data_IF_249976673462
#
_entry.id   IF_249976673462
#
_cell.length_a   1.000
_cell.length_b   1.000
_cell.length_c   1.000
_cell.angle_alpha   90.00
_cell.angle_beta   90.00
_cell.angle_gamma   90.00
#
_symmetry.space_group_name_H-M   'P 1'
#
loop_
_entity.id
_entity.type
_entity.pdbx_description
1 polymer ?
#
# COMPACT_ATOMS: atom_id res chain seq x y z
N UNK A 1 19.46 42.89 -18.77
CA UNK A 1 20.25 42.17 -17.85
C UNK A 1 20.33 42.03 -16.75
N UNK A 2 20.46 40.70 -15.83
CA UNK A 2 21.08 39.34 -16.17
C UNK A 2 19.61 38.55 -15.65
N UNK A 3 20.44 37.20 -16.26
CA UNK A 3 19.91 36.13 -15.64
C UNK A 3 19.87 35.48 -14.55
N UNK A 4 18.79 35.37 -14.09
CA UNK A 4 18.79 33.76 -13.36
C UNK A 4 18.69 32.52 -13.55
N UNK A 5 19.26 31.70 -13.68
CA UNK A 5 19.35 30.10 -14.28
C UNK A 5 18.48 29.25 -13.04
N UNK A 6 17.34 28.27 -14.19
CA UNK A 6 17.11 27.23 -13.18
C UNK A 6 17.67 25.99 -14.49
N UNK A 7 18.61 25.85 -14.59
CA UNK A 7 18.69 24.53 -15.31
C UNK A 7 18.85 23.00 -14.47
N UNK A 8 17.96 21.86 -14.80
CA UNK A 8 18.65 20.91 -14.41
C UNK A 8 18.66 20.75 -12.67
N UNK A 9 17.32 19.98 -12.82
CA UNK A 9 17.29 18.73 -11.88
C UNK A 9 16.09 17.65 -12.36
N UNK A 10 16.47 17.08 -13.92
CA UNK A 10 15.72 15.96 -15.11
C UNK A 10 17.12 15.01 -14.56
N UNK A 11 17.22 14.29 -13.34
CA UNK A 11 17.85 13.24 -13.22
C UNK A 11 17.35 12.27 -14.06
N UNK A 12 18.26 11.52 -15.05
CA UNK A 12 17.96 10.85 -15.80
C UNK A 12 16.86 9.32 -15.41
N UNK A 13 16.10 9.61 -15.59
CA UNK A 13 15.18 8.48 -16.06
C UNK A 13 15.93 7.80 -17.16
N UNK A 14 16.42 6.94 -17.38
CA UNK A 14 16.44 6.01 -18.43
C UNK A 14 15.04 5.12 -18.27
N UNK A 15 14.01 6.04 -19.26
CA UNK A 15 12.78 5.15 -19.02
C UNK A 15 13.23 3.94 -20.10
N UNK A 16 13.38 3.14 -19.94
CA UNK A 16 13.44 1.74 -20.43
C UNK A 16 11.84 1.34 -21.06
N UNK A 17 11.27 2.08 -22.60
CA UNK A 17 9.99 1.71 -22.33
C UNK A 17 10.41 0.28 -23.56
N UNK A 18 9.46 -0.72 -23.08
CA UNK A 18 9.12 -2.08 -23.13
C UNK A 18 7.55 -2.10 -23.74
N UNK A 19 7.94 -1.99 -24.73
CA UNK A 19 6.67 -1.91 -25.69
C UNK A 19 6.18 -3.75 -25.93
N UNK A 20 4.98 -3.91 -25.24
CA UNK A 20 4.39 -5.22 -25.38
C UNK A 20 3.15 -4.90 -26.60
N UNK A 21 3.11 -5.52 -27.76
CA UNK A 21 2.73 -5.78 -29.15
C UNK A 21 1.64 -7.11 -28.78
N UNK A 22 0.23 -6.89 -28.37
CA UNK A 22 -0.61 -8.96 -28.40
C UNK A 22 -1.08 -8.67 -29.62
N UNK A 23 -0.43 -9.62 -30.33
CA UNK A 23 -1.00 -9.69 -32.20
C UNK A 23 -1.40 -11.40 -32.05
N UNK A 24 -2.69 -11.64 -32.05
CA UNK A 24 -3.05 -12.65 -32.03
C UNK A 24 -2.41 -14.47 -31.02
N UNK A 25 -2.70 -14.05 -30.18
CA UNK A 25 -1.69 -14.72 -29.02
C UNK A 25 -0.38 -14.36 -29.36
N UNK A 26 0.64 -13.34 -29.53
CA UNK A 26 1.80 -13.47 -29.98
C UNK A 26 2.31 -12.26 -29.20
N UNK A 27 3.32 -12.24 -27.92
CA UNK A 27 3.92 -10.72 -27.39
C UNK A 27 4.89 -10.59 -28.25
N UNK A 28 5.54 -9.39 -28.36
CA UNK A 28 6.52 -8.76 -29.68
C UNK A 28 6.78 -7.86 -28.89
N UNK A 29 8.55 -7.84 -27.73
CA UNK A 29 9.03 -6.47 -27.59
C UNK A 29 9.66 -5.65 -28.41
N UNK A 30 9.64 -4.13 -27.71
CA UNK A 30 10.70 -3.34 -29.11
C UNK A 30 10.99 -1.88 -28.15
N UNK A 31 12.08 -1.36 -27.59
CA UNK A 31 12.65 -0.72 -27.33
C UNK A 31 12.04 1.11 -27.59
N UNK A 32 11.56 1.67 -27.27
CA UNK A 32 11.35 3.39 -27.43
C UNK A 32 12.39 3.71 -27.41
N UNK A 33 12.94 4.70 -28.37
CA UNK A 33 14.16 5.35 -27.90
C UNK A 33 13.75 7.07 -27.92
N UNK A 34 13.00 7.30 -28.16
CA UNK A 34 12.28 8.97 -28.62
C UNK A 34 10.85 9.12 -28.29
N UNK A 35 10.15 9.77 -27.01
CA UNK A 35 8.91 10.71 -27.16
C UNK A 35 8.69 11.28 -26.17
N UNK A 36 8.04 12.58 -26.76
CA UNK A 36 7.31 13.87 -25.82
C UNK A 36 6.13 13.97 -25.35
N UNK A 37 6.09 14.27 -24.50
CA UNK A 37 4.89 15.16 -23.43
C UNK A 37 3.81 15.81 -23.67
N UNK A 38 2.58 15.85 -24.12
CA UNK A 38 1.58 16.51 -24.12
C UNK A 38 0.12 16.80 -22.70
N UNK A 39 0.05 17.63 -22.78
CA UNK A 39 -1.61 18.64 -22.15
C UNK A 39 -2.62 17.78 -22.33
N UNK A 40 -3.86 17.60 -22.10
CA UNK A 40 -4.75 16.31 -21.87
C UNK A 40 -6.26 17.10 -21.78
N UNK A 41 -6.69 16.52 -22.73
CA UNK A 41 -8.24 16.90 -23.27
C UNK A 41 -9.10 15.82 -23.83
N UNK A 42 -8.92 14.33 -24.28
CA UNK A 42 -9.40 13.86 -25.00
C UNK A 42 -9.58 12.15 -24.19
N UNK A 43 -9.50 11.99 -22.99
CA UNK A 43 -10.17 10.66 -22.55
C UNK A 43 -11.33 11.00 -21.12
N UNK A 44 -12.17 9.50 -20.92
CA UNK A 44 -13.03 9.10 -20.24
C UNK A 44 -11.99 8.02 -19.34
N UNK A 45 -11.91 8.40 -18.11
CA UNK A 45 -11.71 7.25 -16.74
C UNK A 45 -13.03 6.96 -16.74
N UNK A 46 -12.80 4.89 -16.29
CA UNK A 46 -14.20 4.35 -16.11
C UNK A 46 -13.89 3.89 -14.65
N UNK A 47 -14.15 4.60 -13.91
CA UNK A 47 -13.67 5.09 -12.07
C UNK A 47 -14.71 3.38 -11.50
N UNK A 48 -16.10 3.17 -12.38
CA UNK A 48 -15.96 1.73 -12.20
C UNK A 48 -15.13 0.37 -11.80
N UNK A 49 -14.34 0.26 -13.26
CA UNK A 49 -13.64 -0.88 -13.48
C UNK A 49 -12.25 -0.85 -13.24
N UNK A 50 -11.62 0.71 -13.02
CA UNK A 50 -10.14 1.05 -13.05
C UNK A 50 -9.93 0.87 -13.91
N UNK A 51 -10.09 0.62 -15.08
CA UNK A 51 -9.68 0.70 -16.55
C UNK A 51 -10.38 2.32 -18.05
N UNK A 52 -8.62 2.19 -18.12
CA UNK A 52 -8.71 3.38 -19.31
C UNK A 52 -9.07 3.01 -20.97
N UNK A 53 -10.35 3.10 -21.00
CA UNK A 53 -10.75 2.98 -22.15
C UNK A 53 -10.38 4.22 -23.20
N UNK A 54 -9.52 3.83 -24.54
CA UNK A 54 -9.10 4.39 -25.38
C UNK A 54 -10.28 4.43 -26.38
N UNK A 55 -10.09 5.19 -26.94
CA UNK A 55 -11.54 5.40 -28.24
C UNK A 55 -11.12 4.69 -29.27
N UNK A 56 -11.09 4.08 -29.88
CA UNK A 56 -10.09 3.32 -31.10
C UNK A 56 -10.37 4.13 -32.21
N UNK A 57 -9.46 4.76 -33.07
CA UNK A 57 -9.55 3.96 -34.57
C UNK A 57 -8.71 2.91 -35.23
N UNK A 58 -9.16 2.74 -36.53
CA UNK A 58 -8.43 1.59 -37.17
C UNK A 58 -6.60 2.04 -37.18
N UNK A 59 -5.83 0.87 -37.05
CA UNK A 59 -4.43 1.82 -36.60
C UNK A 59 -3.63 2.30 -35.64
N UNK A 60 -4.47 2.10 -34.92
CA UNK A 60 -3.68 2.64 -33.12
C UNK A 60 -3.64 1.70 -32.35
N UNK A 61 -1.74 2.10 -31.91
CA UNK A 61 -1.59 0.88 -30.73
C UNK A 61 -1.63 1.81 -29.44
N UNK A 62 -2.26 1.64 -28.36
CA UNK A 62 -2.05 1.96 -26.89
C UNK A 62 -0.59 1.02 -26.44
N UNK A 63 -0.41 2.00 -24.96
CA UNK A 63 0.51 1.60 -24.26
C UNK A 63 0.26 2.43 -22.97
N UNK A 64 0.67 2.07 -21.69
CA UNK A 64 0.71 2.49 -20.63
C UNK A 64 1.67 2.46 -19.92
N UNK A 65 2.57 3.56 -19.52
CA UNK A 65 3.85 4.04 -18.92
C UNK A 65 3.27 4.32 -17.22
N UNK A 66 3.75 3.37 -16.35
CA UNK A 66 3.75 3.37 -14.90
C UNK A 66 4.64 4.25 -14.47
N UNK A 67 5.05 5.56 -14.00
CA UNK A 67 5.76 6.29 -13.50
C UNK A 67 5.34 6.73 -12.10
N UNK A 68 5.65 6.27 -11.05
CA UNK A 68 5.45 6.13 -9.39
C UNK A 68 6.47 7.49 -9.45
N UNK A 69 6.27 8.48 -9.39
CA UNK A 69 6.46 9.62 -8.43
C UNK A 69 5.69 9.88 -7.39
N UNK A 70 5.87 10.03 -6.39
CA UNK A 70 5.19 10.10 -5.06
C UNK A 70 5.62 11.89 -4.56
N UNK A 71 4.33 13.00 -4.63
CA UNK A 71 4.10 14.03 -4.48
C UNK A 71 4.24 14.48 -3.14
N UNK A 72 5.33 15.17 -2.78
CA UNK A 72 5.22 15.21 -0.98
C UNK A 72 4.07 16.10 -0.69
N UNK A 73 3.40 15.97 0.23
CA UNK A 73 1.98 16.94 0.89
C UNK A 73 0.88 16.58 0.16
N UNK A 74 0.88 15.78 -0.75
CA UNK A 74 -0.78 15.32 -1.67
C UNK A 74 -0.79 14.31 -1.49
N UNK A 75 -1.76 14.18 -0.67
CA UNK A 75 -2.64 12.41 -0.99
C UNK A 75 -2.21 12.00 -1.87
N UNK A 76 -1.35 10.51 -1.96
CA UNK A 76 -0.39 9.66 -2.98
C UNK A 76 -1.51 9.31 -4.59
N UNK A 77 -0.62 10.66 -4.83
CA UNK A 77 -1.05 10.51 -6.40
C UNK A 77 0.04 10.44 -6.89
N UNK A 78 -0.54 9.00 -8.20
CA UNK A 78 0.65 8.20 -9.01
C UNK A 78 0.12 8.82 -10.08
N UNK A 79 1.51 9.64 -10.48
CA UNK A 79 1.19 9.63 -12.34
C UNK A 79 1.63 8.63 -13.46
N UNK A 80 0.96 9.02 -14.55
CA UNK A 80 0.99 7.62 -15.48
C UNK A 80 0.52 8.09 -16.52
N UNK A 81 1.29 7.91 -17.38
CA UNK A 81 1.56 8.50 -18.87
C UNK A 81 1.35 7.29 -19.79
N UNK A 82 -0.27 7.87 -20.67
CA UNK A 82 -0.90 7.03 -21.45
C UNK A 82 -0.57 7.78 -23.03
N UNK A 83 0.20 6.82 -23.89
CA UNK A 83 0.77 6.89 -24.98
C UNK A 83 0.08 6.31 -26.28
N UNK A 84 -0.59 7.22 -27.49
CA UNK A 84 -1.06 6.58 -28.42
C UNK A 84 0.24 6.35 -29.33
N UNK A 85 0.40 5.69 -30.40
CA UNK A 85 0.81 5.15 -31.39
C UNK A 85 0.46 5.24 -32.61
N UNK A 86 0.56 6.28 -33.80
CA UNK A 86 0.13 6.48 -35.04
C UNK A 86 1.07 5.95 -36.03
N UNK A 87 1.10 4.77 -36.06
CA UNK A 87 1.50 4.11 -37.63
C UNK A 87 1.60 4.89 -38.69
N UNK A 88 2.37 5.94 -39.26
CA UNK A 88 2.06 6.47 -40.33
C UNK A 88 3.06 5.58 -41.34
N UNK A 89 2.31 4.82 -42.46
CA UNK A 89 3.15 3.59 -43.21
C UNK A 89 5.00 4.46 -44.12
N UNK A 90 5.12 5.61 -43.65
CA UNK A 90 6.27 6.29 -44.92
C UNK A 90 7.48 6.54 -43.70
N UNK A 91 7.17 6.90 -42.70
CA UNK A 91 8.20 7.69 -41.18
C UNK A 91 8.53 7.17 -40.18
N UNK A 92 9.36 7.23 -39.16
CA UNK A 92 9.34 7.15 -37.86
C UNK A 92 8.12 7.85 -37.09
N UNK A 93 7.37 6.79 -36.72
CA UNK A 93 5.94 6.87 -36.00
C UNK A 93 6.55 7.87 -35.01
N UNK A 94 5.42 9.20 -34.84
CA UNK A 94 5.50 9.61 -33.81
C UNK A 94 4.90 9.50 -32.53
N UNK A 95 4.48 9.43 -31.40
CA UNK A 95 4.18 8.97 -29.97
C UNK A 95 4.00 10.07 -29.24
N UNK A 96 2.39 10.40 -29.08
CA UNK A 96 2.25 11.29 -28.12
C UNK A 96 1.91 10.86 -27.17
N UNK A 97 2.75 11.18 -25.99
CA UNK A 97 2.34 10.84 -24.46
C UNK A 97 1.36 11.70 -23.79
N UNK A 98 0.54 11.47 -22.72
CA UNK A 98 -0.59 12.30 -22.39
C UNK A 98 0.33 11.71 -21.07
N UNK A 99 -0.24 12.90 -19.92
CA UNK A 99 -0.06 13.36 -18.54
C UNK A 99 -1.44 12.74 -18.09
N UNK A 100 -1.14 11.65 -17.40
CA UNK A 100 -2.39 11.12 -16.56
C UNK A 100 -1.92 11.13 -15.07
N UNK A 101 -2.74 11.43 -13.88
CA UNK A 101 -3.24 11.44 -12.88
C UNK A 101 -4.08 10.19 -12.60
N UNK A 102 -3.63 9.43 -11.69
CA UNK A 102 -4.40 8.43 -11.23
C UNK A 102 -4.43 8.02 -9.45
N UNK A 103 -4.77 7.92 -8.62
CA UNK A 103 -4.55 7.71 -7.33
C UNK A 103 -3.87 6.76 -7.29
N UNK A 104 -2.89 6.43 -5.98
CA UNK A 104 -1.70 5.51 -6.41
C UNK A 104 -2.50 3.96 -5.80
N UNK A 105 -2.62 3.05 -6.19
CA UNK A 105 -3.75 1.61 -5.97
C UNK A 105 -3.61 1.35 -4.48
N UNK A 106 -3.87 1.34 -3.58
CA UNK A 106 -3.50 0.57 -2.26
C UNK A 106 -4.56 -0.90 -2.49
N UNK A 107 -3.55 -1.73 -2.47
CA UNK A 107 -3.45 -3.39 -2.56
C UNK A 107 -2.98 -4.21 -1.28
N UNK A 108 -4.27 -4.60 -0.63
CA UNK A 108 -3.89 -5.74 0.28
C UNK A 108 -4.11 -7.22 0.31
N UNK A 109 -3.25 -8.16 1.23
CA UNK A 109 -4.08 -9.41 0.80
C UNK A 109 -5.15 -9.54 0.70
N UNK A 110 -6.10 -9.16 1.29
CA UNK A 110 -7.76 -8.74 0.06
C UNK A 110 -7.46 -8.67 -1.13
N UNK A 111 -7.36 -7.85 -1.60
CA UNK A 111 -7.51 -7.59 -3.14
C UNK A 111 -6.30 -8.45 -4.00
N UNK A 112 -5.39 -9.32 -3.00
CA UNK A 112 -4.44 -10.07 -4.30
C UNK A 112 -4.85 -11.73 -3.75
N UNK A 113 -6.40 -11.80 -3.10
CA UNK A 113 -7.04 -12.91 -3.35
C UNK A 113 -7.83 -13.50 -4.40
N UNK A 114 -6.97 -14.53 -4.85
CA UNK A 114 -7.61 -15.01 -6.00
C UNK A 114 -7.09 -16.55 -6.29
N UNK A 115 -7.53 -17.46 -7.43
CA UNK A 115 -6.67 -18.26 -7.56
C UNK A 115 -5.52 -18.80 -7.55
N UNK A 116 -4.68 -17.77 -8.04
CA UNK A 116 -3.01 -17.72 -7.78
C UNK A 116 -2.55 -17.33 -6.71
N UNK A 117 -3.05 -17.08 -5.93
CA UNK A 117 -3.00 -16.48 -4.60
C UNK A 117 -3.90 -16.92 -3.19
N UNK A 118 -4.26 -18.06 -2.97
CA UNK A 118 -4.92 -18.83 -2.03
C UNK A 118 -3.99 -19.79 -0.84
N UNK A 119 -2.77 -19.39 -1.10
CA UNK A 119 -1.85 -19.97 0.23
C UNK A 119 -1.39 -18.71 0.91
N UNK A 120 -1.16 -19.57 2.41
CA UNK A 120 -0.68 -18.55 3.26
C UNK A 120 0.86 -17.83 3.02
N UNK A 121 1.47 -17.17 3.29
CA UNK A 121 3.19 -16.46 2.85
C UNK A 121 3.29 -14.82 2.65
N UNK A 122 4.10 -15.00 2.55
CA UNK A 122 5.06 -13.69 2.60
C UNK A 122 4.65 -12.79 1.04
N UNK A 123 3.03 -11.77 1.06
CA UNK A 123 2.94 -11.06 0.00
C UNK A 123 3.72 -9.69 -0.20
N UNK A 124 3.58 -9.08 -1.59
CA UNK A 124 4.03 -7.81 -1.79
C UNK A 124 2.75 -6.64 -2.09
N UNK A 125 2.43 -6.05 -0.32
CA UNK A 125 1.23 -5.21 -0.94
C UNK A 125 1.76 -3.99 -1.10
N UNK A 126 0.69 -2.58 -1.87
CA UNK A 126 1.17 -1.79 -2.09
C UNK A 126 0.10 -0.32 -1.05
N UNK A 127 0.89 0.82 -0.47
CA UNK A 127 0.25 1.60 0.37
C UNK A 127 0.32 2.78 -0.21
N UNK A 128 -0.24 3.08 -1.26
CA UNK A 128 0.38 4.64 -2.17
C UNK A 128 1.15 5.27 -2.88
N UNK A 129 2.43 3.55 -2.52
CA UNK A 129 3.79 4.00 -2.87
C UNK A 129 4.73 2.60 -2.76
N UNK A 130 5.61 2.60 -2.89
CA UNK A 130 6.76 1.27 -3.05
C UNK A 130 6.03 -0.10 -2.56
N UNK A 131 6.29 -1.00 -3.23
CA UNK A 131 5.13 -2.28 -2.48
C UNK A 131 5.67 -2.84 -1.18
N UNK A 132 5.72 -2.81 -0.41
CA UNK A 132 6.10 -3.52 0.85
C UNK A 132 5.54 -5.32 1.37
N UNK A 133 6.45 -5.53 1.97
CA UNK A 133 6.18 -7.22 1.84
C UNK A 133 5.22 -7.77 3.67
N UNK A 134 4.28 -8.31 3.36
CA UNK A 134 3.54 -8.49 4.85
C UNK A 134 3.02 -9.98 4.38
N UNK A 135 3.15 -10.62 5.56
CA UNK A 135 2.11 -12.06 6.10
C UNK A 135 0.61 -12.30 5.29
N UNK A 136 0.69 -12.32 4.33
CA UNK A 136 -0.84 -12.93 4.04
C UNK A 136 -1.45 -14.34 4.52
N UNK A 137 -2.35 -14.34 5.21
CA UNK A 137 -3.20 -15.55 6.02
C UNK A 137 -4.63 -15.13 4.87
N UNK A 138 -4.12 -16.42 3.59
CA UNK A 138 -5.22 -16.33 2.46
C UNK A 138 -6.19 -17.50 2.85
N UNK A 139 -5.97 -18.56 3.64
CA UNK A 139 -6.93 -19.55 3.94
C UNK A 139 -7.60 -19.39 5.29
N UNK A 140 -7.67 -18.99 6.39
CA UNK A 140 -8.66 -19.02 7.27
C UNK A 140 -9.25 -17.39 7.42
N UNK A 141 -10.77 -18.03 7.86
CA UNK A 141 -11.20 -16.99 7.96
C UNK A 141 -12.19 -16.31 6.53
N UNK A 142 -12.07 -16.82 5.22
CA UNK A 142 -12.25 -16.67 4.10
C UNK A 142 -11.41 -15.76 3.47
N UNK A 143 -9.69 -15.87 3.95
CA UNK A 143 -8.65 -15.17 3.60
C UNK A 143 -8.53 -13.73 3.45
N UNK A 144 -7.38 -13.24 3.19
CA UNK A 144 -7.33 -12.08 2.58
C UNK A 144 -6.76 -11.34 3.53
N UNK A 145 -6.45 -11.89 5.08
CA UNK A 145 -5.56 -11.18 5.92
C UNK A 145 -4.57 -10.32 5.88
N UNK A 146 -4.50 -8.97 5.87
CA UNK A 146 -3.34 -8.96 6.20
C UNK A 146 -2.47 -8.47 7.50
N UNK A 147 -1.18 -9.57 7.94
CA UNK A 147 -0.87 -9.63 9.33
C UNK A 147 -0.36 -7.74 9.65
N UNK A 148 -0.03 -7.98 10.06
CA UNK A 148 0.16 -6.14 10.85
C UNK A 148 1.28 -6.22 12.17
N UNK A 149 1.25 -7.61 12.75
CA UNK A 149 1.90 -7.56 13.65
C UNK A 149 1.92 -9.16 13.97
N UNK A 150 3.09 -9.79 14.38
CA UNK A 150 3.34 -11.24 14.39
C UNK A 150 4.65 -11.76 15.50
N UNK A 151 4.05 -12.52 16.68
CA UNK A 151 5.12 -13.35 17.41
C UNK A 151 4.78 -14.79 17.31
N UNK A 152 5.86 -15.58 16.88
CA UNK A 152 6.00 -16.42 16.56
C UNK A 152 7.39 -16.95 17.98
N UNK A 153 8.08 -16.04 18.09
CA UNK A 153 9.33 -16.85 18.87
C UNK A 153 9.95 -15.29 19.58
N UNK A 154 10.94 -15.39 20.04
CA UNK A 154 11.95 -14.39 20.37
C UNK A 154 12.95 -13.44 19.70
N UNK A 155 13.19 -14.09 18.42
CA UNK A 155 14.39 -13.32 17.53
C UNK A 155 13.95 -12.05 16.96
N UNK A 156 12.96 -11.36 17.63
CA UNK A 156 13.02 -9.73 17.65
C UNK A 156 12.77 -9.07 18.80
N UNK A 157 13.89 -8.02 19.00
CA UNK A 157 13.61 -7.27 20.24
C UNK A 157 11.87 -5.90 19.88
N UNK A 158 11.17 -6.02 20.52
CA UNK A 158 9.76 -5.58 20.78
C UNK A 158 10.00 -3.92 21.54
N UNK A 159 11.42 -4.47 22.67
CA UNK A 159 11.77 -3.49 23.15
C UNK A 159 12.28 -1.96 22.42
N UNK A 160 11.24 -0.91 21.59
CA UNK A 160 11.85 -0.61 20.45
C UNK A 160 11.02 1.06 20.82
N UNK A 161 12.03 2.29 20.10
CA UNK A 161 11.84 3.50 20.23
C UNK A 161 10.58 3.74 19.15
N UNK A 162 10.09 5.17 19.39
CA UNK A 162 9.28 5.45 18.63
C UNK A 162 8.81 5.72 17.29
N UNK A 163 10.08 5.95 16.64
CA UNK A 163 10.70 5.60 15.39
C UNK A 163 10.62 4.64 14.92
N UNK A 164 11.23 3.53 15.70
CA UNK A 164 11.15 2.01 15.08
C UNK A 164 9.39 1.05 14.40
N UNK A 165 8.95 1.70 15.71
CA UNK A 165 6.92 1.74 15.76
C UNK A 165 6.47 2.36 14.64
N UNK A 166 7.05 3.40 14.37
CA UNK A 166 6.27 4.31 13.38
C UNK A 166 6.55 3.60 11.91
N UNK A 167 7.67 3.13 11.51
CA UNK A 167 8.36 2.64 10.17
C UNK A 167 7.78 1.27 10.28
N UNK A 168 8.12 0.69 11.20
CA UNK A 168 8.20 -0.85 11.24
C UNK A 168 9.40 -1.59 11.12
N UNK A 169 9.27 -2.86 11.71
CA UNK A 169 10.47 -3.18 12.01
C UNK A 169 10.84 -4.92 11.93
N UNK A 170 11.28 -5.67 11.57
CA UNK A 170 11.63 -7.51 11.71
C UNK A 170 11.34 -7.89 10.06
N UNK A 171 10.66 -9.34 9.99
CA UNK A 171 10.61 -9.68 8.70
C UNK A 171 9.38 -10.31 8.40
N UNK A 172 8.75 -10.10 7.44
CA UNK A 172 7.48 -10.77 7.46
C UNK A 172 7.31 -12.04 7.24
N UNK A 173 7.99 -12.92 7.12
CA UNK A 173 8.57 -14.25 7.41
C UNK A 173 8.34 -14.81 8.51
N UNK A 174 8.63 -14.09 9.59
CA UNK A 174 8.81 -14.37 10.89
C UNK A 174 8.00 -13.56 11.65
N UNK A 175 8.59 -13.01 12.90
CA UNK A 175 8.34 -11.91 13.80
C UNK A 175 8.56 -10.26 13.25
N UNK A 176 7.59 -9.43 13.48
CA UNK A 176 7.32 -7.96 13.20
C UNK A 176 6.24 -7.31 13.44
N UNK A 177 6.63 -6.11 13.34
CA UNK A 177 5.67 -4.80 13.15
C UNK A 177 5.74 -4.08 11.86
N UNK A 178 3.98 -3.88 11.45
CA UNK A 178 4.11 -3.18 9.85
C UNK A 178 4.64 -2.02 10.10
N UNK A 179 4.32 -1.25 11.07
CA UNK A 179 4.56 0.42 11.17
C UNK A 179 3.39 0.89 11.64
N UNK A 180 3.44 2.09 11.93
CA UNK A 180 2.03 2.37 12.31
C UNK A 180 1.89 3.63 11.51
N UNK A 181 2.38 4.10 10.79
CA UNK A 181 2.14 4.98 9.49
C UNK A 181 1.45 4.19 8.85
N UNK A 182 1.81 3.22 8.40
CA UNK A 182 0.91 2.09 7.38
C UNK A 182 0.03 1.38 7.75
N UNK A 183 -0.60 0.97 9.30
CA UNK A 183 -1.53 1.22 10.12
C UNK A 183 -2.52 2.16 10.07
N UNK A 184 -1.88 3.32 10.04
CA UNK A 184 -2.73 4.50 10.01
C UNK A 184 -3.30 4.50 8.60
N UNK A 185 -2.77 4.96 7.35
CA UNK A 185 -2.63 4.71 6.15
C UNK A 185 -3.91 3.34 5.61
N UNK A 186 -3.55 2.46 6.21
CA UNK A 186 -5.12 1.69 6.07
C UNK A 186 -6.18 1.74 6.47
N UNK A 187 -6.18 2.07 7.54
CA UNK A 187 -7.36 2.18 8.87
C UNK A 187 -8.27 3.49 7.99
N UNK A 188 -7.77 4.26 7.48
CA UNK A 188 -7.92 5.77 7.13
C UNK A 188 -8.56 5.58 5.78
N UNK A 189 -7.32 5.10 5.08
CA UNK A 189 -8.11 4.62 3.30
C UNK A 189 -9.28 3.71 3.20
N UNK A 190 -9.58 2.59 4.23
CA UNK A 190 -11.00 1.43 3.84
C UNK A 190 -11.70 2.15 5.20
N UNK A 191 -12.74 1.76 4.58
CA UNK A 191 -14.31 2.09 5.75
C UNK A 191 -14.31 0.45 6.34
N UNK A 192 -14.62 0.47 7.22
CA UNK A 192 -15.14 -0.67 8.42
C UNK A 192 -14.16 -1.67 8.54
N UNK A 193 -12.49 -1.47 8.56
CA UNK A 193 -11.91 -2.23 8.87
C UNK A 193 -11.98 -3.23 9.76
N UNK A 194 -11.92 -4.64 9.33
CA UNK A 194 -12.17 -5.73 10.23
C UNK A 194 -10.36 -5.63 11.25
N UNK A 195 -10.27 -6.15 12.42
CA UNK A 195 -9.26 -6.21 13.27
C UNK A 195 -9.48 -7.69 13.29
N UNK A 196 -8.47 -8.99 13.52
CA UNK A 196 -8.35 -9.77 14.21
C UNK A 196 -7.03 -10.34 15.24
N UNK A 197 -7.55 -10.58 16.03
CA UNK A 197 -6.54 -10.97 17.36
C UNK A 197 -6.44 -11.79 17.81
N UNK A 198 -5.08 -13.09 17.30
CA UNK A 198 -5.06 -14.47 17.96
C UNK A 198 -4.01 -14.32 18.80
N UNK A 199 -4.24 -14.68 20.04
CA UNK A 199 -3.58 -15.50 20.89
C UNK A 199 -3.15 -16.85 21.18
N UNK A 200 -1.95 -16.89 21.53
CA UNK A 200 -1.87 -18.70 21.91
C UNK A 200 -1.08 -18.51 22.97
N UNK A 201 -1.51 -18.89 23.91
CA UNK A 201 -1.20 -18.72 25.23
C UNK A 201 0.06 -20.50 25.34
N UNK A 202 0.87 -20.56 26.42
CA UNK A 202 2.09 -21.49 26.30
C UNK A 202 1.59 -23.03 26.09
N UNK A 203 0.93 -22.95 27.13
CA UNK A 203 -0.07 -24.32 27.32
C UNK A 203 -0.58 -24.87 25.90
N UNK A 204 -0.95 -24.18 25.10
CA UNK A 204 -1.36 -24.23 24.15
C UNK A 204 -2.90 -23.94 23.52
N UNK A 205 -3.37 -22.83 24.71
CA UNK A 205 -4.59 -22.61 24.61
C UNK A 205 -4.54 -21.41 23.85
N UNK A 206 -5.89 -21.13 22.89
CA UNK A 206 -6.01 -20.42 21.81
C UNK A 206 -7.20 -19.64 21.50
N UNK A 207 -7.17 -18.52 22.20
CA UNK A 207 -8.13 -17.18 21.77
C UNK A 207 -7.78 -16.33 20.72
N UNK A 208 -9.26 -15.86 19.91
CA UNK A 208 -9.36 -15.39 18.90
C UNK A 208 -10.72 -14.52 19.37
N UNK A 209 -10.34 -12.87 19.04
CA UNK A 209 -11.46 -11.79 18.75
C UNK A 209 -11.44 -11.29 17.08
N UNK A 210 -12.27 -11.11 16.92
CA UNK A 210 -12.79 -10.40 15.60
C UNK A 210 -13.28 -8.91 16.05
N UNK A 211 -13.41 -7.51 15.90
CA UNK A 211 -13.97 -6.41 15.50
C UNK A 211 -14.24 -5.61 14.69
N UNK A 212 -14.95 -5.14 13.77
CA UNK A 212 -14.86 -3.94 12.61
C UNK A 212 -14.64 -2.74 13.19
N UNK A 213 -14.91 -2.09 12.66
CA UNK A 213 -14.24 -0.16 12.49
C UNK A 213 -12.99 -0.16 13.46
N UNK A 214 -12.07 -1.05 13.12
CA UNK A 214 -10.88 -0.64 13.54
C UNK A 214 -10.26 0.37 13.10
N UNK A 215 -9.50 1.58 13.95
CA UNK A 215 -9.27 2.53 13.33
C UNK A 215 -7.59 2.75 14.40
N UNK A 216 -6.78 3.15 13.46
CA UNK A 216 -5.67 3.80 14.46
C UNK A 216 -5.10 5.51 13.68
N UNK A 217 -5.66 6.39 14.33
CA UNK A 217 -5.26 7.71 14.20
C UNK A 217 -3.56 7.94 13.80
N UNK A 218 -3.57 9.23 13.09
CA UNK A 218 -1.85 10.11 12.38
C UNK A 218 -1.29 10.00 13.46
N UNK A 219 0.33 10.01 12.95
CA UNK A 219 0.72 10.37 14.43
C UNK A 219 0.34 11.85 15.27
N UNK A 220 0.40 12.70 14.79
CA UNK A 220 -0.22 13.83 15.34
C UNK A 220 -1.47 13.81 16.45
N UNK A 221 -1.87 12.60 16.06
CA UNK A 221 -2.75 12.23 17.18
C UNK A 221 -2.38 10.92 18.29
N UNK A 222 -1.05 10.58 17.87
CA UNK A 222 -0.14 9.39 19.04
C UNK A 222 -0.59 8.71 18.24
N UNK A 223 -1.49 7.93 17.12
CA UNK A 223 -1.35 6.21 16.79
C UNK A 223 -2.80 5.53 17.67
N UNK A 224 -3.00 7.22 18.04
CA UNK A 224 -4.46 6.39 19.04
C UNK A 224 -5.24 5.16 18.74
N UNK A 225 -5.66 4.52 19.10
CA UNK A 225 -5.94 3.04 18.72
C UNK A 225 -7.96 3.34 19.07
N UNK A 226 -8.35 2.74 17.82
CA UNK A 226 -10.27 2.47 17.95
C UNK A 226 -10.25 1.44 17.90
N UNK A 227 -10.51 0.36 19.06
CA UNK A 227 -10.28 -1.18 18.88
C UNK A 227 -11.53 -2.18 18.41
N UNK A 228 -12.68 -0.86 18.28
CA UNK A 228 -13.89 -1.81 17.12
C UNK A 228 -15.02 -2.01 18.15
N UNK A 229 -15.80 -2.60 17.23
CA UNK A 229 -17.14 -3.00 17.43
C UNK A 229 -16.79 -4.12 17.59
N UNK A 230 -17.13 -5.50 18.77
CA UNK A 230 -17.06 -6.50 18.71
C UNK A 230 -17.87 -7.48 17.87
N UNK A 231 -17.69 -8.08 17.29
CA UNK A 231 -18.14 -9.37 16.27
C UNK A 231 -17.99 -10.80 16.22
N UNK A 232 -17.04 -11.22 17.04
CA UNK A 232 -17.06 -12.87 17.00
C UNK A 232 -16.11 -13.25 18.18
N UNK A 233 -16.01 -14.08 18.58
CA UNK A 233 -14.34 -14.53 19.65
C UNK A 233 -14.59 -14.75 21.09
N UNK A 234 -13.67 -14.75 22.14
CA UNK A 234 -13.36 -14.80 23.63
C UNK A 234 -13.57 -13.62 23.97
N UNK A 235 -14.43 -13.71 24.62
CA UNK A 235 -14.85 -12.47 25.50
C UNK A 235 -13.90 -12.08 26.82
N UNK A 236 -13.30 -12.82 27.29
CA UNK A 236 -12.18 -12.14 27.90
C UNK A 236 -11.15 -11.76 27.65
N UNK A 237 -10.48 -11.67 26.49
CA UNK A 237 -9.55 -10.96 25.18
C UNK A 237 -10.07 -10.04 24.87
N UNK A 238 -11.67 -9.95 24.44
CA UNK A 238 -12.40 -8.61 23.87
C UNK A 238 -12.41 -7.77 25.08
N UNK A 239 -12.57 -7.73 26.25
CA UNK A 239 -12.47 -6.66 27.41
C UNK A 239 -10.77 -6.73 27.09
N UNK A 240 -10.15 -6.83 27.68
CA UNK A 240 -8.49 -7.10 27.64
C UNK A 240 -8.45 -6.25 26.50
N UNK A 241 -8.80 -6.32 24.94
CA UNK A 241 -8.47 -5.51 24.09
C UNK A 241 -9.11 -4.03 24.52
N UNK A 242 -10.38 -4.26 25.01
CA UNK A 242 -11.15 -3.10 24.89
C UNK A 242 -10.55 -2.22 26.14
N UNK A 243 -10.01 -2.21 27.22
CA UNK A 243 -9.02 -1.29 27.98
C UNK A 243 -8.14 -0.01 26.97
N UNK A 244 -7.81 -0.67 25.64
CA UNK A 244 -6.92 0.06 24.68
C UNK A 244 -7.82 0.95 23.86
N UNK A 245 -9.20 1.39 24.06
CA UNK A 245 -9.65 1.64 23.03
C UNK A 245 -9.70 3.28 23.64
N UNK A 246 -9.23 4.08 22.42
CA UNK A 246 -9.00 5.53 22.34
C UNK A 246 -7.57 5.66 23.54
N UNK A 247 -6.67 4.86 23.95
CA UNK A 247 -5.67 5.22 24.28
C UNK A 247 -4.47 5.60 23.20
N UNK A 248 -3.40 6.40 23.39
CA UNK A 248 -2.36 6.64 22.43
C UNK A 248 -1.63 5.53 22.85
N UNK A 249 -0.08 5.59 21.34
CA UNK A 249 0.48 4.80 21.70
C UNK A 249 1.39 4.89 22.34
N UNK A 250 2.49 4.65 23.04
CA UNK A 250 3.39 4.80 23.73
C UNK A 250 4.70 3.96 23.64
N UNK A 251 5.47 4.46 23.43
CA UNK A 251 7.67 3.92 23.87
C UNK A 251 8.00 4.24 24.69
N UNK A 252 9.27 4.08 25.13
CA UNK A 252 9.87 4.16 26.16
C UNK A 252 10.38 5.71 26.21
N UNK A 253 10.41 6.62 24.88
CA UNK A 253 10.78 7.62 24.67
C UNK A 253 9.74 8.37 24.14
N UNK A 254 8.60 8.30 24.26
CA UNK A 254 7.29 8.98 23.72
C UNK A 254 5.71 8.19 24.90
N UNK A 255 5.86 8.85 25.90
CA UNK A 255 4.83 7.85 26.66
C UNK A 255 3.21 9.05 26.54
N UNK A 256 2.22 8.40 25.80
CA UNK A 256 1.02 9.58 25.66
C UNK A 256 -0.32 8.09 26.01
N UNK A 257 0.09 7.16 27.48
CA UNK A 257 -1.22 6.70 27.83
C UNK A 257 -1.35 7.00 28.71
N UNK A 258 -2.23 6.26 29.37
CA UNK A 258 -3.85 7.10 30.35
C UNK A 258 -3.41 6.90 32.01
N UNK A 259 -2.05 6.72 32.14
CA UNK A 259 -1.13 6.12 33.62
C UNK A 259 -0.14 7.66 34.18
N UNK A 260 0.34 7.91 35.18
CA UNK A 260 1.14 8.58 35.85
C UNK A 260 2.43 7.99 35.79
N UNK A 261 2.59 7.60 35.04
CA UNK A 261 4.03 6.86 34.59
C UNK A 261 4.04 5.87 33.48
N UNK A 262 5.18 6.06 32.51
CA UNK A 262 5.34 5.57 31.38
C UNK A 262 5.40 4.09 31.45
N UNK A 263 3.82 3.51 31.06
CA UNK A 263 3.97 1.93 30.94
C UNK A 263 5.03 0.98 30.08
N UNK A 264 5.40 1.83 28.99
CA UNK A 264 6.52 0.78 28.26
C UNK A 264 8.05 1.21 28.38
N UNK A 265 8.44 1.82 29.93
CA UNK A 265 9.48 1.21 30.39
C UNK A 265 9.42 0.41 31.55
N UNK A 266 8.18 0.00 31.71
CA UNK A 266 7.81 -1.18 32.47
C UNK A 266 8.06 -2.76 32.18
N UNK A 267 9.06 -3.18 31.84
CA UNK A 267 8.88 -4.52 31.34
C UNK A 267 8.68 -5.65 32.67
#
# INVERSE_FOLDING_TARGET
MEKLKIACVFLHLIVTLTLALEQNGAVYREEITNATVVNKTEFHTDTVNHKLHCLMRPYSVCFIVEVTETVPDKEYQCRFYVGKFVSVETAPGLATIYESYAACSTHLCQDLQGPTHDTDGVYAIKLGGSPIKVWCDMTQNDGGWTTIQRRIDGSVNFERLWQDYKVGFGEASGNYWLGNDHLHHITDHYQNVLVRIKVLAPDGDRAEIIQENFYVADEANWYRVRTGTFVSGHSGLKNDWNYHNNVGFTTTDVDNDNSNENCAERN
#
